data_IF_412739208229
#
_entry.id   IF_412739208229
#
_cell.length_a   1.000
_cell.length_b   1.000
_cell.length_c   1.000
_cell.angle_alpha   90.00
_cell.angle_beta   90.00
_cell.angle_gamma   90.00
#
_symmetry.space_group_name_H-M   'P 1'
#
loop_
_entity.id
_entity.type
_entity.pdbx_description
1 polymer ?
#
# COMPACT_ATOMS: atom_id res chain seq x y z
N UNK A 1 -11.07 13.76 -19.07
CA UNK A 1 -11.70 13.89 -17.98
C UNK A 1 -10.38 14.10 -16.41
N UNK A 2 -10.11 14.57 -15.71
CA UNK A 2 -9.08 14.79 -14.83
C UNK A 2 -9.12 13.26 -14.23
N UNK A 3 -8.05 12.48 -13.82
CA UNK A 3 -8.62 11.03 -12.50
C UNK A 3 -9.15 12.21 -11.65
N UNK A 4 -8.82 12.83 -10.72
CA UNK A 4 -10.00 13.80 -10.04
C UNK A 4 -11.48 13.54 -9.77
N UNK A 5 -11.69 13.99 -11.31
CA UNK A 5 -13.50 14.33 -11.36
C UNK A 5 -13.78 13.28 -11.28
N UNK A 6 -12.48 12.42 -12.24
CA UNK A 6 -13.65 10.36 -12.38
C UNK A 6 -13.69 9.95 -10.68
N UNK A 7 -12.90 9.90 -9.67
CA UNK A 7 -12.72 9.82 -8.77
C UNK A 7 -13.67 10.40 -7.74
N UNK A 8 -13.92 11.89 -7.89
CA UNK A 8 -15.03 12.91 -7.09
C UNK A 8 -16.66 11.92 -7.72
N UNK A 9 -16.69 11.83 -8.97
CA UNK A 9 -18.30 11.31 -9.50
C UNK A 9 -18.15 10.05 -8.91
N UNK A 10 -17.15 9.11 -9.28
CA UNK A 10 -16.99 7.38 -8.72
C UNK A 10 -18.08 7.27 -7.00
N UNK A 11 -17.33 8.40 -6.58
CA UNK A 11 -17.73 8.07 -4.83
C UNK A 11 -18.84 9.20 -4.86
N UNK A 12 -19.30 10.22 -5.53
CA UNK A 12 -20.41 11.09 -4.67
C UNK A 12 -19.88 12.66 -4.49
N UNK A 13 -18.54 12.43 -4.25
CA UNK A 13 -17.71 13.65 -3.26
C UNK A 13 -17.88 15.00 -4.39
N UNK A 14 -18.05 16.07 -3.45
CA UNK A 14 -18.27 17.28 -4.13
C UNK A 14 -16.64 18.32 -4.42
N UNK A 15 -15.85 17.39 -3.65
CA UNK A 15 -14.38 17.95 -3.06
C UNK A 15 -13.48 16.83 -3.20
N UNK A 16 -12.11 17.52 -3.56
CA UNK A 16 -11.00 17.01 -3.10
C UNK A 16 -9.93 17.59 -3.02
N UNK A 17 -9.98 17.35 -1.46
CA UNK A 17 -9.10 18.30 -0.35
C UNK A 17 -7.86 17.78 0.58
N UNK A 18 -6.45 17.05 -0.38
CA UNK A 18 -5.96 16.19 0.50
C UNK A 18 -5.10 16.56 1.52
N UNK A 19 -5.08 16.00 2.71
CA UNK A 19 -4.43 16.41 4.15
C UNK A 19 -3.62 15.48 4.55
N UNK A 20 -3.64 14.20 4.13
CA UNK A 20 -2.61 12.90 4.59
C UNK A 20 -2.98 12.35 2.99
N UNK A 21 -1.04 11.68 3.28
CA UNK A 21 -0.77 10.77 1.90
C UNK A 21 -0.49 9.22 2.93
N UNK A 22 -1.17 8.59 2.29
CA UNK A 22 -0.87 7.27 3.56
C UNK A 22 -0.21 5.95 2.60
N UNK A 23 0.86 5.60 2.67
CA UNK A 23 1.95 4.88 1.58
C UNK A 23 1.99 3.37 2.23
N UNK A 24 1.78 2.57 1.70
CA UNK A 24 2.04 1.37 1.93
C UNK A 24 3.72 1.16 2.18
N UNK A 25 4.43 0.44 2.63
CA UNK A 25 5.82 0.09 2.91
C UNK A 25 6.47 -0.52 1.77
N UNK A 26 6.23 -2.12 1.78
CA UNK A 26 7.10 -3.22 1.07
C UNK A 26 6.52 -2.63 -0.58
N UNK A 27 7.59 -2.29 -1.30
CA UNK A 27 7.45 -1.82 -2.81
C UNK A 27 6.95 -0.79 -2.86
N UNK A 28 7.08 0.20 -1.65
CA UNK A 28 6.44 1.86 -1.97
C UNK A 28 7.74 2.67 -1.53
N UNK A 29 7.61 2.02 0.01
CA UNK A 29 9.04 3.26 0.62
C UNK A 29 10.54 2.53 0.44
N UNK A 30 10.35 0.97 0.95
CA UNK A 30 12.00 0.37 0.43
C UNK A 30 11.22 -0.48 -1.19
N UNK A 31 12.42 -0.68 -1.62
CA UNK A 31 12.93 -1.90 -2.72
C UNK A 31 12.96 -3.00 -1.71
N UNK A 32 12.09 -3.46 -1.05
CA UNK A 32 11.71 -4.84 -0.40
C UNK A 32 11.34 -6.10 -0.93
N UNK A 33 10.73 -6.13 -1.97
CA UNK A 33 9.62 -6.94 -2.76
C UNK A 33 10.42 -8.26 -3.07
N UNK A 34 11.88 -7.90 -3.57
CA UNK A 34 13.01 -8.82 -4.28
C UNK A 34 12.99 -9.77 -2.96
N UNK A 35 13.64 -8.94 -1.72
CA UNK A 35 13.48 -10.02 -0.36
C UNK A 35 12.57 -10.61 -0.23
N UNK A 36 11.27 -10.12 -0.21
CA UNK A 36 10.21 -10.97 0.46
C UNK A 36 9.73 -12.25 -1.07
N UNK A 37 10.10 -12.05 -2.02
CA UNK A 37 10.13 -13.18 -3.05
C UNK A 37 10.64 -14.22 -2.93
N UNK A 38 12.03 -14.21 -2.62
CA UNK A 38 12.89 -15.26 -2.02
C UNK A 38 12.73 -15.81 -1.13
N UNK A 39 12.71 -14.95 0.19
CA UNK A 39 12.19 -15.20 1.23
C UNK A 39 11.13 -16.06 1.30
N UNK A 40 10.18 -16.08 0.96
CA UNK A 40 8.58 -17.01 0.89
C UNK A 40 8.54 -18.14 -0.04
N UNK A 41 9.49 -17.68 -1.06
CA UNK A 41 9.86 -19.17 -2.73
C UNK A 41 10.58 -20.29 -1.55
N UNK A 42 11.60 -19.73 -0.84
CA UNK A 42 12.78 -20.34 -0.15
C UNK A 42 11.61 -21.18 1.39
N UNK A 43 10.92 -20.33 2.28
CA UNK A 43 10.30 -20.27 3.25
C UNK A 43 9.32 -21.61 2.80
N UNK A 44 8.62 -21.69 1.88
CA UNK A 44 7.16 -22.06 1.40
C UNK A 44 7.91 -23.47 0.88
N UNK A 45 9.04 -24.18 0.40
CA UNK A 45 9.50 -24.92 -0.52
C UNK A 45 10.10 -25.51 0.91
N UNK A 46 10.50 -25.82 1.99
CA UNK A 46 10.85 -26.38 2.90
C UNK A 46 9.54 -27.06 3.70
N UNK A 47 8.30 -26.56 3.05
CA UNK A 47 7.28 -27.46 3.92
C UNK A 47 6.16 -28.13 2.61
N UNK A 48 6.82 -27.93 1.23
CA UNK A 48 6.21 -28.64 0.25
C UNK A 48 5.44 -27.99 -0.65
N UNK A 49 4.93 -26.50 -0.34
CA UNK A 49 5.04 -25.60 -0.65
C UNK A 49 5.43 -24.81 -1.76
N UNK A 50 4.61 -24.68 -3.15
CA UNK A 50 5.47 -24.06 -4.01
C UNK A 50 4.74 -22.58 -4.16
N UNK A 51 5.53 -21.72 -4.18
CA UNK A 51 5.15 -20.27 -4.33
C UNK A 51 6.50 -19.37 -5.30
N UNK A 52 6.11 -19.02 -6.03
CA UNK A 52 6.81 -18.11 -6.83
C UNK A 52 6.70 -17.00 -6.42
N UNK A 53 7.69 -15.94 -7.36
CA UNK A 53 8.07 -14.77 -7.68
C UNK A 53 6.73 -13.68 -7.61
N UNK A 54 5.74 -14.34 -8.60
CA UNK A 54 5.00 -13.53 -8.48
C UNK A 54 3.99 -13.62 -7.87
N UNK A 55 3.32 -14.74 -7.21
CA UNK A 55 2.36 -15.06 -6.34
C UNK A 55 2.88 -14.26 -5.19
N UNK A 56 4.10 -14.52 -4.73
CA UNK A 56 4.43 -13.22 -3.23
C UNK A 56 3.62 -11.84 -3.68
N UNK A 57 4.64 -11.38 -4.90
CA UNK A 57 4.17 -9.51 -5.37
C UNK A 57 2.10 -10.29 -5.33
N UNK A 58 2.03 -11.19 -5.90
CA UNK A 58 0.52 -10.95 -6.11
C UNK A 58 -0.27 -10.70 -4.69
N UNK A 59 0.01 -11.78 -3.29
CA UNK A 59 -0.68 -11.91 -2.24
C UNK A 59 0.49 -10.46 -0.99
N UNK A 60 1.30 -9.46 -1.64
CA UNK A 60 1.51 -8.48 -1.09
C UNK A 60 0.64 -8.02 -0.63
N UNK A 61 0.88 -7.35 0.86
CA UNK A 61 0.11 -6.64 1.71
C UNK A 61 -0.77 -7.07 2.42
N UNK A 62 -1.09 -8.61 1.93
CA UNK A 62 -2.22 -9.33 3.74
C UNK A 62 -1.16 -9.71 4.88
N UNK A 63 -1.81 -9.92 5.73
CA UNK A 63 -0.80 -10.97 6.87
C UNK A 63 -0.55 -12.07 6.47
N UNK A 64 1.36 -12.31 6.71
CA UNK A 64 1.93 -13.45 6.12
C UNK A 64 1.22 -14.93 6.38
N UNK A 65 0.16 -15.18 7.74
CA UNK A 65 -0.02 -15.98 7.78
C UNK A 65 -1.45 -16.29 7.33
N UNK A 66 -2.44 -15.51 6.61
CA UNK A 66 -3.68 -15.44 6.29
C UNK A 66 -2.75 -16.35 4.45
N UNK A 67 -1.56 -15.38 3.61
CA UNK A 67 -1.09 -15.93 2.97
C UNK A 67 -0.89 -17.36 2.83
N UNK A 68 0.23 -17.77 3.66
CA UNK A 68 0.05 -19.42 3.87
C UNK A 68 -0.87 -20.21 4.37
N UNK A 69 -2.25 -19.66 4.70
CA UNK A 69 -3.18 -20.38 5.05
C UNK A 69 -4.00 -20.26 3.47
N UNK A 70 -3.75 -19.78 2.45
CA UNK A 70 -4.12 -19.54 1.44
C UNK A 70 -3.51 -20.67 0.47
N UNK A 71 -2.51 -20.52 0.60
CA UNK A 71 -1.25 -21.46 -0.34
C UNK A 71 -1.78 -22.56 0.40
N UNK A 72 -1.66 -22.95 1.43
CA UNK A 72 -1.77 -24.35 1.68
C UNK A 72 -3.07 -25.12 1.31
N UNK A 73 -4.06 -24.35 1.71
CA UNK A 73 -5.31 -24.49 0.93
C UNK A 73 -5.60 -25.07 -0.33
N UNK A 74 -4.75 -24.14 -1.30
CA UNK A 74 -5.04 -24.53 -2.66
C UNK A 74 -3.94 -25.49 -2.93
N UNK A 75 -2.76 -25.56 -2.71
CA UNK A 75 -2.16 -26.79 -3.34
C UNK A 75 -2.32 -28.49 -2.35
N UNK A 76 -2.77 -28.25 -1.09
CA UNK A 76 -2.76 -29.43 -0.76
C UNK A 76 -4.24 -29.83 -0.24
N UNK A 77 -5.43 -29.25 -0.12
CA UNK A 77 -6.59 -29.03 -0.13
C UNK A 77 -7.08 -29.20 1.41
N UNK A 78 -5.98 -28.42 2.12
CA UNK A 78 -6.00 -29.07 3.78
C UNK A 78 -5.93 -27.49 4.64
N UNK A 79 -6.75 -27.46 6.16
CA UNK A 79 -6.69 -26.35 6.69
C UNK A 79 -5.49 -27.09 7.65
N UNK A 80 -4.46 -25.93 7.81
CA UNK A 80 -3.65 -26.06 9.40
C UNK A 80 -4.23 -24.85 10.85
N UNK A 81 -3.21 -25.18 11.30
CA UNK A 81 -3.34 -24.54 12.98
C UNK A 81 -2.40 -23.13 12.58
N UNK A 82 -3.46 -22.27 13.41
CA UNK A 82 -2.53 -21.24 13.53
C UNK A 82 -0.74 -21.18 14.19
N UNK A 83 -0.83 -21.92 15.34
CA UNK A 83 0.61 -22.34 15.31
C UNK A 83 1.32 -22.70 14.28
N UNK A 84 0.72 -23.54 13.73
CA UNK A 84 1.72 -23.84 11.93
C UNK A 84 1.92 -23.00 11.26
N UNK A 85 1.12 -21.91 10.98
CA UNK A 85 0.75 -21.00 9.93
C UNK A 85 1.94 -20.30 10.38
N UNK A 86 2.00 -19.72 11.73
CA UNK A 86 2.81 -19.14 12.78
C UNK A 86 4.49 -19.31 12.67
N UNK A 87 5.36 -20.86 12.79
CA UNK A 87 6.36 -21.42 12.40
C UNK A 87 5.91 -21.18 10.93
N UNK A 88 5.57 -21.04 10.01
CA UNK A 88 5.69 -21.09 9.09
C UNK A 88 6.22 -19.69 8.71
N UNK A 89 5.67 -18.80 8.84
CA UNK A 89 5.78 -17.22 8.94
C UNK A 89 7.21 -16.99 9.55
N UNK A 90 7.34 -17.62 10.71
CA UNK A 90 8.77 -17.35 11.62
C UNK A 90 9.98 -17.94 10.33
N UNK A 91 9.93 -18.66 9.68
CA UNK A 91 10.48 -18.96 8.87
C UNK A 91 11.16 -18.51 7.50
N UNK A 92 9.96 -17.71 7.08
CA UNK A 92 10.11 -16.88 6.35
C UNK A 92 10.80 -15.69 6.75
N UNK A 93 10.41 -15.04 7.96
CA UNK A 93 10.83 -13.88 8.39
C UNK A 93 12.34 -13.83 8.55
N UNK A 94 12.54 -15.08 9.63
CA UNK A 94 13.92 -15.21 9.47
C UNK A 94 15.45 -15.11 8.27
N UNK A 95 14.71 -15.55 7.03
CA UNK A 95 15.18 -15.74 5.77
C UNK A 95 15.17 -14.21 5.36
N UNK A 96 14.08 -13.90 5.31
CA UNK A 96 14.23 -12.43 5.02
C UNK A 96 14.81 -11.18 5.62
N UNK A 97 15.18 -11.80 7.12
CA UNK A 97 16.04 -10.84 7.87
C UNK A 97 17.41 -11.20 7.89
N UNK A 98 17.71 -12.51 6.95
CA UNK A 98 18.99 -12.63 6.61
C UNK A 98 19.85 -12.15 5.26
N UNK A 99 18.74 -11.41 4.86
CA UNK A 99 19.26 -10.77 3.15
C UNK A 99 19.77 -9.67 3.26
N UNK A 100 19.47 -9.05 4.71
CA UNK A 100 19.99 -7.54 4.99
C UNK A 100 19.01 -6.50 5.25
N UNK A 101 19.46 -5.31 4.86
CA UNK A 101 18.41 -4.30 4.76
C UNK A 101 17.98 -4.02 3.56
N UNK A 102 16.93 -4.06 2.78
CA UNK A 102 16.48 -3.13 1.59
C UNK A 102 16.60 -1.88 1.30
N UNK A 103 16.94 -1.54 0.31
CA UNK A 103 17.04 0.24 0.13
C UNK A 103 15.79 0.88 -0.11
N UNK A 104 15.95 2.52 0.27
CA UNK A 104 14.79 3.35 0.23
C UNK A 104 14.82 2.98 -0.98
N UNK A 105 13.46 3.37 -1.29
CA UNK A 105 12.67 3.54 -2.71
C UNK A 105 13.26 4.27 -3.70
N UNK A 106 13.90 4.37 -5.13
CA UNK A 106 13.96 5.62 -5.42
C UNK A 106 13.17 6.64 -5.86
N UNK A 107 12.76 8.09 -5.65
CA UNK A 107 12.51 9.15 -5.31
C UNK A 107 11.19 9.13 -4.30
N UNK A 108 11.25 8.43 -3.05
CA UNK A 108 10.31 8.62 -2.01
C UNK A 108 10.78 9.38 -1.13
N UNK A 109 12.01 9.78 -0.77
CA UNK A 109 12.53 10.91 -0.12
C UNK A 109 12.36 12.58 -0.80
N UNK A 110 12.29 12.77 -1.57
CA UNK A 110 12.13 13.60 -2.54
C UNK A 110 10.58 13.93 -2.54
N UNK A 111 9.31 12.95 -2.86
CA UNK A 111 7.93 12.81 -3.11
C UNK A 111 7.66 13.59 -1.46
N UNK A 112 8.17 12.79 -0.26
CA UNK A 112 8.14 12.92 1.16
C UNK A 112 8.50 14.31 1.19
N UNK A 113 9.95 15.53 0.89
CA UNK A 113 9.77 15.91 1.18
C UNK A 113 8.35 17.53 0.30
N UNK A 114 8.46 17.53 -0.67
CA UNK A 114 7.12 17.96 -1.92
C UNK A 114 5.85 17.99 -0.83
N UNK A 115 5.54 16.23 0.49
CA UNK A 115 4.44 16.32 0.87
C UNK A 115 4.25 17.09 2.07
N UNK A 116 5.99 17.36 2.94
CA UNK A 116 5.26 18.21 3.86
C UNK A 116 5.91 19.23 3.53
N UNK A 117 6.48 19.94 2.64
CA UNK A 117 6.31 21.41 2.08
C UNK A 117 4.79 22.02 2.13
N UNK A 118 4.21 20.79 1.71
CA UNK A 118 2.83 21.74 1.45
C UNK A 118 1.39 21.34 2.72
N UNK A 119 2.60 21.05 3.75
CA UNK A 119 2.10 20.96 5.08
C UNK A 119 0.67 19.41 4.80
N UNK A 120 0.93 18.45 4.64
CA UNK A 120 0.12 17.30 4.31
C UNK A 120 0.78 16.13 5.58
N UNK A 121 -0.20 15.50 5.94
CA UNK A 121 0.62 14.42 7.04
C UNK A 121 0.93 13.34 6.14
N UNK A 122 1.62 12.62 6.78
CA UNK A 122 2.25 11.46 5.78
C UNK A 122 1.87 10.52 7.18
N UNK A 123 1.49 8.98 6.71
CA UNK A 123 1.21 7.91 7.55
C UNK A 123 1.50 6.92 6.73
N UNK A 124 1.73 6.02 7.11
CA UNK A 124 2.04 4.61 6.50
C UNK A 124 1.56 3.16 6.91
N UNK A 125 1.21 2.55 6.40
CA UNK A 125 -0.09 1.31 6.46
C UNK A 125 0.67 0.13 5.96
N UNK A 126 1.11 -0.46 6.98
CA UNK A 126 1.59 -2.18 6.29
C UNK A 126 1.07 -3.10 7.19
N UNK A 127 1.52 -4.11 6.33
CA UNK A 127 0.67 -5.37 7.19
C UNK A 127 1.62 -6.04 8.35
N UNK A 128 2.83 -5.56 8.27
CA UNK A 128 4.17 -6.01 9.43
C UNK A 128 3.91 -5.33 10.85
N UNK A 129 3.73 -6.22 12.06
CA UNK A 129 3.93 -5.17 12.83
C UNK A 129 5.47 -5.52 13.84
N UNK A 130 6.20 -5.69 13.07
CA UNK A 130 7.81 -5.93 13.73
C UNK A 130 8.19 -4.83 14.14
N UNK A 131 8.74 -4.50 15.71
CA UNK A 131 9.51 -3.55 15.98
C UNK A 131 10.31 -3.16 15.48
N UNK A 132 11.32 -4.34 15.01
CA UNK A 132 12.74 -3.54 14.22
C UNK A 132 12.07 -2.45 12.89
N UNK A 133 11.35 -3.03 12.63
CA UNK A 133 11.01 -2.38 11.22
C UNK A 133 10.18 -0.86 11.13
N UNK A 134 9.36 -0.47 12.67
CA UNK A 134 8.87 0.60 12.86
C UNK A 134 9.80 1.65 13.16
N UNK A 135 11.35 0.94 14.08
CA UNK A 135 12.28 2.01 14.37
C UNK A 135 13.20 2.26 13.08
N UNK A 136 13.03 1.32 11.98
CA UNK A 136 13.13 1.94 10.73
C UNK A 136 12.78 2.59 10.17
N UNK A 137 11.70 2.50 9.77
CA UNK A 137 10.63 3.58 9.48
C UNK A 137 11.07 5.03 10.14
N UNK A 138 11.33 5.14 11.21
CA UNK A 138 11.24 6.02 12.08
C UNK A 138 13.19 6.88 12.05
N UNK A 139 13.80 6.20 11.99
CA UNK A 139 15.01 6.10 11.40
C UNK A 139 15.81 6.56 10.17
N UNK A 140 14.69 6.42 8.58
CA UNK A 140 15.25 6.73 8.00
C UNK A 140 14.46 8.04 7.16
N UNK A 141 12.76 8.29 7.78
CA UNK A 141 11.70 9.05 7.43
C UNK A 141 11.32 9.69 9.00
N UNK A 142 11.91 9.73 9.92
CA UNK A 142 11.63 10.47 10.95
C UNK A 142 11.14 12.07 10.94
N UNK A 143 12.20 12.57 9.81
CA UNK A 143 11.98 13.86 9.61
C UNK A 143 10.50 14.18 8.72
N UNK A 144 9.90 13.49 8.08
CA UNK A 144 8.12 13.63 7.62
C UNK A 144 7.24 12.69 8.51
N UNK A 145 7.97 11.61 9.16
CA UNK A 145 6.51 10.45 9.70
C UNK A 145 6.81 10.70 11.38
N UNK A 146 5.82 10.69 11.74
CA UNK A 146 5.66 10.77 13.11
C UNK A 146 5.15 9.34 13.48
N UNK A 147 5.17 8.71 14.22
CA UNK A 147 4.76 6.73 14.72
C UNK A 147 3.26 7.16 15.14
N UNK A 148 3.03 8.40 15.58
CA UNK A 148 1.49 8.24 15.79
C UNK A 148 0.71 7.55 14.70
N UNK A 149 0.96 7.80 13.35
CA UNK A 149 0.88 7.72 11.93
C UNK A 149 0.98 6.60 11.18
N UNK A 150 1.47 5.59 11.59
CA UNK A 150 1.57 4.51 11.41
C UNK A 150 0.90 3.53 12.12
N UNK A 151 0.35 2.99 11.10
CA UNK A 151 -0.52 1.75 10.88
C UNK A 151 0.20 0.41 10.75
N UNK A 152 -0.37 -0.57 11.81
CA UNK A 152 0.35 -1.97 11.89
C UNK A 152 -0.38 -2.93 11.68
N UNK A 153 0.11 -4.61 11.60
CA UNK A 153 -0.90 -5.57 11.32
C UNK A 153 -1.56 -5.74 12.72
N UNK A 154 -1.07 -5.19 13.84
CA UNK A 154 -1.76 -4.89 15.37
C UNK A 154 -2.97 -4.02 15.79
N UNK A 155 -3.10 -2.86 14.48
CA UNK A 155 -3.83 -2.08 15.07
C UNK A 155 -5.22 -2.36 13.98
N UNK A 156 -5.42 -3.44 13.59
CA UNK A 156 -6.81 -4.03 13.07
C UNK A 156 -6.99 -5.39 12.80
N UNK A 157 -8.49 -5.88 12.77
CA UNK A 157 -8.77 -7.29 12.82
C UNK A 157 -8.43 -7.58 11.58
N UNK A 158 -8.76 -6.93 10.91
CA UNK A 158 -8.90 -7.53 9.00
C UNK A 158 -7.60 -6.65 8.54
N UNK A 159 -6.48 -7.21 7.88
CA UNK A 159 -5.73 -6.71 7.00
C UNK A 159 -6.14 -6.75 5.84
N UNK A 160 -5.30 -5.98 5.00
CA UNK A 160 -5.84 -5.94 3.38
C UNK A 160 -5.88 -7.31 3.05
N UNK A 161 -6.98 -7.34 2.15
CA UNK A 161 -7.88 -6.03 1.54
C UNK A 161 -8.84 -5.62 2.29
N UNK A 162 -9.23 -5.45 3.19
CA UNK A 162 -10.03 -4.83 4.09
C UNK A 162 -9.80 -3.69 4.02
N UNK A 163 -10.91 -2.64 4.23
CA UNK A 163 -10.19 -1.34 3.71
C UNK A 163 -9.74 -0.68 5.69
N UNK A 164 -10.17 -1.51 6.82
CA UNK A 164 -9.55 -1.63 8.16
C UNK A 164 -8.57 -1.08 8.31
N UNK A 165 -6.75 -1.23 7.33
CA UNK A 165 -5.87 -0.38 7.78
C UNK A 165 -5.57 0.60 7.37
N UNK A 166 -6.56 1.03 6.12
CA UNK A 166 -6.66 2.32 5.59
C UNK A 166 -7.47 3.76 6.43
N UNK A 167 -8.42 3.17 6.96
CA UNK A 167 -9.60 3.76 7.45
C UNK A 167 -8.90 3.74 8.91
N UNK A 168 -7.92 3.05 9.63
CA UNK A 168 -7.17 3.19 10.97
C UNK A 168 -6.24 4.12 10.56
N UNK A 169 -5.39 4.44 9.27
CA UNK A 169 -4.61 5.21 8.92
C UNK A 169 -5.24 6.93 8.85
N UNK A 170 -6.68 6.95 8.34
CA UNK A 170 -8.08 8.13 8.35
C UNK A 170 -7.41 8.56 9.36
N UNK A 171 -8.07 7.82 10.23
CA UNK A 171 -8.59 7.97 11.46
C UNK A 171 -7.65 8.73 12.53
N UNK A 172 -6.32 8.04 12.62
CA UNK A 172 -4.50 8.89 13.13
C UNK A 172 -4.39 9.64 12.66
N UNK A 173 -4.67 10.59 10.99
CA UNK A 173 -4.27 11.01 10.72
C UNK A 173 -5.40 12.46 10.69
N UNK A 174 -6.76 12.04 11.24
CA UNK A 174 -7.74 13.19 11.52
C UNK A 174 -8.24 14.09 10.38
N UNK A 175 -8.57 12.49 9.00
CA UNK A 175 -8.91 13.09 7.53
C UNK A 175 -9.73 11.79 7.59
N UNK A 176 -10.45 12.49 5.97
CA UNK A 176 -11.59 11.58 5.49
C UNK A 176 -11.46 11.12 4.16
N UNK A 177 -11.79 10.25 3.49
CA UNK A 177 -11.22 9.44 2.04
C UNK A 177 -11.61 11.29 1.42
N UNK A 178 -11.82 12.28 1.13
CA UNK A 178 -11.77 13.07 0.36
C UNK A 178 -10.60 13.92 0.44
N UNK A 179 -9.95 13.88 1.30
CA UNK A 179 -8.97 14.69 2.19
C UNK A 179 -7.42 13.84 1.90
N UNK A 180 -7.68 12.48 1.82
CA UNK A 180 -6.91 11.18 1.42
C UNK A 180 -6.43 11.01 0.38
N UNK A 181 -5.07 10.30 0.36
CA UNK A 181 -4.35 9.81 -1.02
C UNK A 181 -3.71 7.93 -0.17
N UNK A 182 -3.55 7.34 -1.14
CA UNK A 182 -3.34 6.18 -0.15
C UNK A 182 -2.35 6.11 -1.94
N UNK A 183 -0.97 5.35 -1.77
CA UNK A 183 -0.22 4.95 -2.71
C UNK A 183 0.04 3.97 -2.78
N UNK A 184 0.08 2.66 -2.94
CA UNK A 184 0.46 1.56 -2.85
C UNK A 184 0.77 0.70 -4.35
N UNK A 185 1.38 -0.45 -4.32
CA UNK A 185 1.77 -1.58 -5.58
C UNK A 185 1.37 -2.76 -5.60
N UNK A 186 0.89 -3.01 -5.04
CA UNK A 186 0.20 -4.50 -4.26
C UNK A 186 -1.42 -4.76 -4.68
N UNK A 187 -2.04 -6.05 -5.10
CA UNK A 187 -3.35 -5.89 -5.53
C UNK A 187 -4.29 -6.01 -4.57
N UNK A 188 -3.42 -6.28 -3.72
CA UNK A 188 -4.58 -6.54 -2.35
C UNK A 188 -4.62 -5.11 -1.38
N UNK A 189 -3.08 -4.35 -1.59
CA UNK A 189 -3.50 -2.95 -0.96
C UNK A 189 -4.08 -2.10 -1.83
N UNK A 190 -4.13 -2.26 -2.94
CA UNK A 190 -5.02 -1.29 -4.12
C UNK A 190 -6.55 -1.33 -3.80
N UNK A 191 -7.03 -3.14 -3.40
CA UNK A 191 -7.97 -3.24 -2.83
C UNK A 191 -8.64 -2.48 -1.86
N UNK A 192 -7.81 -2.71 -0.95
CA UNK A 192 -7.80 -2.20 0.82
C UNK A 192 -8.17 -0.46 0.30
N UNK A 193 -7.11 0.47 -0.45
CA UNK A 193 -7.10 1.48 -0.68
C UNK A 193 -8.78 2.30 -1.23
N UNK A 194 -8.95 1.40 -2.14
CA UNK A 194 -10.05 1.69 -3.46
C UNK A 194 -11.37 1.42 -2.29
N UNK A 195 -11.22 0.47 -1.67
CA UNK A 195 -12.52 0.20 -0.89
C UNK A 195 -12.49 0.73 0.98
N UNK A 196 -11.56 1.90 0.82
CA UNK A 196 -11.54 2.82 2.22
C UNK A 196 -12.06 3.85 1.57
N UNK A 197 -11.85 4.32 0.05
CA UNK A 197 -12.81 5.66 -0.95
C UNK A 197 -11.85 6.57 -0.40
N UNK A 198 -10.62 6.11 -0.33
CA UNK A 198 -9.25 6.99 -0.49
C UNK A 198 -8.86 7.07 -1.67
N UNK A 199 -8.60 8.41 -2.21
CA UNK A 199 -8.24 8.63 -3.61
C UNK A 199 -6.65 7.76 -3.91
N UNK A 200 -6.86 6.47 -4.43
CA UNK A 200 -5.77 5.30 -4.33
C UNK A 200 -5.04 5.41 -5.66
N UNK A 201 -3.81 5.67 -5.64
CA UNK A 201 -2.50 5.87 -6.42
C UNK A 201 -1.49 4.49 -6.14
N UNK A 202 -2.04 3.30 -7.67
CA UNK A 202 -0.87 2.42 -8.06
C UNK A 202 0.71 2.84 -8.46
N UNK A 203 1.29 2.30 -7.67
CA UNK A 203 2.59 2.78 -8.24
C UNK A 203 3.25 0.97 -8.86
N UNK A 204 3.18 0.41 -10.25
CA UNK A 204 3.88 -0.69 -10.39
C UNK A 204 5.08 -0.83 -10.43
N UNK A 205 6.00 -0.94 -9.22
CA UNK A 205 7.48 -1.18 -8.77
C UNK A 205 8.21 -2.30 -8.63
N UNK A 206 6.53 -3.60 -9.33
CA UNK A 206 7.17 -4.87 -9.56
C UNK A 206 6.83 -5.50 -11.16
N UNK A 207 7.11 -7.06 -11.03
CA UNK A 207 6.89 -7.52 -12.37
C UNK A 207 5.85 -7.67 -12.69
N UNK A 208 4.43 -7.45 -11.91
CA UNK A 208 3.03 -8.06 -12.17
C UNK A 208 2.41 -6.87 -13.12
N UNK A 209 1.95 -7.46 -14.51
CA UNK A 209 1.38 -7.02 -15.52
C UNK A 209 0.54 -5.97 -14.75
N UNK A 210 0.13 -4.44 -16.01
CA UNK A 210 -0.76 -3.06 -15.37
C UNK A 210 -2.19 -3.80 -15.00
N UNK A 211 -2.40 -4.76 -16.00
CA UNK A 211 -3.84 -4.74 -16.25
C UNK A 211 -4.03 -5.61 -14.58
N UNK A 212 -3.23 -6.38 -14.28
CA UNK A 212 -3.72 -7.12 -12.93
C UNK A 212 -3.60 -5.94 -11.11
N UNK A 213 -3.21 -4.89 -11.37
CA UNK A 213 -3.07 -3.82 -10.68
C UNK A 213 -4.58 -2.99 -11.17
N UNK A 214 -4.40 -2.90 -12.30
CA UNK A 214 -5.92 -1.89 -13.29
C UNK A 214 -7.03 -2.73 -12.42
N UNK A 215 -7.36 -4.28 -12.60
CA UNK A 215 -8.60 -4.80 -11.90
C UNK A 215 -8.79 -4.17 -10.63
N UNK A 216 -8.06 -3.72 -10.24
CA UNK A 216 -8.75 -3.30 -8.64
C UNK A 216 -9.16 -1.49 -8.90
N UNK A 217 -9.10 -1.33 -9.80
CA UNK A 217 -9.42 -0.07 -10.19
C UNK A 217 -8.64 1.33 -9.54
N UNK A 218 -7.71 1.36 -9.14
CA UNK A 218 -7.36 2.76 -8.64
C UNK A 218 -7.23 3.71 -9.57
N UNK A 219 -7.28 4.72 -8.70
CA UNK A 219 -7.96 6.35 -9.39
C UNK A 219 -6.63 6.39 -10.64
N UNK A 220 -5.39 6.04 -10.33
CA UNK A 220 -4.23 6.56 -11.29
C UNK A 220 -3.13 4.98 -10.96
N UNK A 221 -2.71 5.27 -12.20
CA UNK A 221 -1.78 4.24 -12.15
C UNK A 221 -0.07 4.50 -12.82
N UNK A 222 1.16 4.77 -12.19
CA UNK A 222 2.17 4.97 -12.83
C UNK A 222 2.99 3.84 -12.41
N UNK A 223 4.58 3.91 -13.08
CA UNK A 223 5.17 3.29 -13.33
C UNK A 223 6.34 2.95 -12.19
N UNK A 224 6.82 4.12 -12.00
CA UNK A 224 7.69 4.24 -10.85
C UNK A 224 7.49 5.45 -9.61
N UNK A 225 7.84 4.87 -8.73
CA UNK A 225 7.61 5.94 -7.59
C UNK A 225 8.18 7.08 -7.99
N UNK A 226 9.18 7.73 -8.70
CA UNK A 226 10.30 8.77 -9.06
C UNK A 226 8.95 9.23 -10.17
N UNK A 227 7.97 8.34 -11.09
CA UNK A 227 6.78 9.11 -11.94
C UNK A 227 5.71 10.04 -10.60
N UNK A 228 5.69 9.58 -9.51
CA UNK A 228 4.52 10.01 -8.64
C UNK A 228 4.93 11.52 -8.14
N UNK A 229 6.55 11.25 -7.84
CA UNK A 229 7.50 12.71 -7.39
C UNK A 229 7.60 14.21 -8.40
N UNK A 230 7.66 13.28 -9.71
CA UNK A 230 7.64 14.21 -10.49
C UNK A 230 6.36 14.73 -11.11
N UNK A 231 5.34 13.98 -10.90
CA UNK A 231 4.18 14.46 -11.57
C UNK A 231 3.01 15.00 -9.86
N UNK A 232 3.89 15.10 -8.90
CA UNK A 232 3.24 15.22 -7.29
C UNK A 232 2.45 16.67 -7.80
N UNK A 233 2.99 17.93 -8.06
CA UNK A 233 2.85 19.57 -7.73
C UNK A 233 1.44 19.09 -9.27
N UNK A 234 1.32 18.51 -9.66
CA UNK A 234 0.21 18.76 -10.95
C UNK A 234 -1.01 17.55 -10.61
N UNK A 235 -0.71 16.87 -10.13
CA UNK A 235 -1.80 15.45 -8.89
C UNK A 235 -2.47 16.49 -8.16
N UNK A 236 -1.46 17.06 -6.98
CA UNK A 236 -2.35 17.87 -5.98
C UNK A 236 -2.48 19.36 -5.89
N UNK A 237 -3.15 20.08 -6.82
CA UNK A 237 -3.34 21.17 -7.14
C UNK A 237 -4.31 21.64 -5.46
N UNK A 238 -4.37 22.06 -5.10
CA UNK A 238 -5.22 22.71 -3.42
C UNK A 238 -6.50 23.71 -4.47
N UNK A 239 -7.61 22.60 -4.17
CA UNK A 239 -9.01 23.65 -4.61
C UNK A 239 -9.39 22.97 -5.53
N UNK A 240 -9.31 22.04 -6.39
CA UNK A 240 -9.97 21.50 -7.53
C UNK A 240 -10.76 20.72 -6.65
N UNK A 241 -12.22 21.60 -7.34
CA UNK A 241 -13.59 21.32 -6.83
C UNK A 241 -14.26 20.41 -8.21
N UNK A 242 -15.46 19.95 -8.19
CA UNK A 242 -15.96 20.16 -9.96
C UNK A 242 -16.27 20.94 -10.18
N UNK A 243 -15.62 20.51 -11.42
CA UNK A 243 -15.90 21.47 -12.79
C UNK A 243 -17.39 21.69 -13.26
N UNK A 244 -17.82 22.58 -12.50
CA UNK A 244 -19.67 22.23 -12.78
C UNK A 244 -20.12 23.44 -14.08
N UNK A 245 -18.97 24.08 -14.77
CA UNK A 245 -18.98 24.48 -16.16
C UNK A 245 -19.62 23.92 -17.33
N UNK A 246 -19.73 22.42 -17.14
CA UNK A 246 -20.38 21.43 -18.21
C UNK A 246 -21.91 21.41 -18.79
N UNK A 247 -22.67 21.62 -17.80
CA UNK A 247 -23.82 21.84 -17.79
C UNK A 247 -24.53 22.94 -18.91
N UNK A 248 -23.88 23.08 -20.44
CA UNK A 248 -24.65 23.85 -21.56
C UNK A 248 -25.92 23.32 -21.53
N UNK A 249 -26.73 23.79 -21.13
CA UNK A 249 -28.62 23.55 -21.53
C UNK A 249 -28.49 24.03 -22.96
N UNK A 250 -28.22 22.94 -24.15
CA UNK A 250 -29.25 23.56 -24.91
C UNK A 250 -30.56 23.21 -25.27
N UNK A 251 -31.51 24.41 -25.00
CA UNK A 251 -32.76 24.89 -25.60
C UNK A 251 -32.89 24.53 -26.71
#
# INVERSE_FOLDING_TARGET
>A
MSHINSYLKKHGFERFEPKAVLFDMDGVLYDSMPHHAVAWNEAMEKYGIHMTHEDAYATEGARGIDTIRIMVRQQKGMEISEEKAQEMYDEKSRLFHAMGEATIMPGILELMGKIHLQGLTIGVVTGSGQRPLINRLLTDFGEYLDEGHIVTAYDVQRGKPNPDPYLMGMEKAGTKPWETIVVENAPLGIRAGVASKAFTIAVNTGPLADSVLLEHHPDLLLKKMTDLSDKWSDLVVPGVGLDTTTVGVHL
#
